data_IF_392063944744
#
_entry.id   IF_392063944744
#
_cell.length_a   1.000
_cell.length_b   1.000
_cell.length_c   1.000
_cell.angle_alpha   90.00
_cell.angle_beta   90.00
_cell.angle_gamma   90.00
#
_symmetry.space_group_name_H-M   'P 1'
#
loop_
_entity.id
_entity.type
_entity.pdbx_description
1 polymer ?
#
# COMPACT_ATOMS: atom_id res chain seq x y z
N UNK A 1 -12.14 11.41 11.33
CA UNK A 1 -10.97 10.86 11.57
C UNK A 1 -9.86 10.85 10.36
N UNK A 2 -9.04 11.47 9.77
CA UNK A 2 -8.32 11.36 9.01
C UNK A 2 -6.97 10.60 9.09
N UNK A 3 -6.26 9.30 7.85
CA UNK A 3 -5.16 8.54 8.23
C UNK A 3 -4.52 9.02 7.12
N UNK A 4 -3.06 8.68 7.23
CA UNK A 4 -1.66 8.41 6.36
C UNK A 4 -2.40 7.58 5.49
N UNK A 5 -2.05 8.12 4.29
CA UNK A 5 -2.03 6.83 3.21
C UNK A 5 -0.94 6.69 2.32
N UNK A 6 0.46 6.05 2.27
CA UNK A 6 1.22 5.83 1.20
C UNK A 6 0.38 5.54 -0.09
N UNK A 7 0.52 6.57 -1.57
CA UNK A 7 -0.04 6.53 -2.58
C UNK A 7 1.39 6.03 -3.59
N UNK A 8 1.00 5.35 -4.34
CA UNK A 8 2.73 4.56 -5.22
C UNK A 8 2.36 3.76 -6.26
N UNK A 9 2.76 3.89 -7.17
CA UNK A 9 2.44 3.24 -8.47
C UNK A 9 1.89 3.76 -9.73
N UNK A 10 1.38 2.81 -10.59
CA UNK A 10 0.50 3.44 -11.35
C UNK A 10 -0.09 2.24 -12.67
N UNK A 11 -1.24 2.66 -12.51
CA UNK A 11 -2.04 1.90 -13.75
C UNK A 11 -3.71 1.90 -13.36
N UNK A 12 -4.42 1.37 -14.12
CA UNK A 12 -6.15 1.23 -14.16
C UNK A 12 -6.43 0.89 -13.15
N UNK A 13 -6.04 -0.26 -12.27
CA UNK A 13 -6.32 -1.16 -11.18
C UNK A 13 -6.24 -0.46 -9.71
N UNK A 14 -6.85 -0.41 -8.81
CA UNK A 14 -6.22 0.23 -7.51
C UNK A 14 -6.28 -0.80 -6.64
N UNK A 15 -5.16 -1.02 -5.89
CA UNK A 15 -4.93 -1.97 -4.97
C UNK A 15 -5.00 -1.30 -3.26
N UNK A 16 -5.21 -2.05 -2.24
CA UNK A 16 -5.35 -1.39 -0.91
C UNK A 16 -4.57 -2.65 -0.21
N UNK A 17 -3.74 -1.88 0.61
CA UNK A 17 -2.51 -2.90 1.05
C UNK A 17 -3.15 -2.62 2.73
N UNK A 18 -3.16 -3.63 3.49
CA UNK A 18 -3.74 -3.45 5.12
C UNK A 18 -2.88 -4.07 5.70
N UNK A 19 -1.66 -3.76 6.52
CA UNK A 19 -0.82 -4.58 7.49
C UNK A 19 -2.19 -5.18 8.83
N UNK A 20 -1.45 -5.95 9.20
CA UNK A 20 -1.66 -6.68 10.70
C UNK A 20 -0.55 -5.79 11.85
N UNK A 21 -0.97 -6.36 12.81
CA UNK A 21 0.03 -5.99 14.29
C UNK A 21 1.78 -5.75 13.49
N UNK A 22 2.35 -6.32 12.61
CA UNK A 22 3.61 -5.58 12.50
C UNK A 22 3.69 -4.22 11.88
N UNK A 23 2.72 -4.16 11.64
CA UNK A 23 2.50 -2.59 10.72
C UNK A 23 3.25 -2.99 9.33
N UNK A 24 3.34 -1.17 8.98
CA UNK A 24 3.51 -1.07 7.29
C UNK A 24 4.95 -1.96 7.08
N UNK A 25 5.85 -2.35 7.63
CA UNK A 25 6.75 -2.82 7.34
C UNK A 25 6.90 -4.20 7.25
N UNK A 26 5.96 -5.02 7.81
CA UNK A 26 5.31 -5.96 7.34
C UNK A 26 4.62 -6.75 5.90
N UNK A 27 4.10 -5.37 5.22
CA UNK A 27 3.66 -5.60 4.18
C UNK A 27 4.28 -4.87 2.86
N UNK A 28 5.32 -3.98 3.26
CA UNK A 28 6.13 -3.78 1.99
C UNK A 28 6.82 -3.90 1.07
N UNK A 29 7.25 -5.37 0.87
CA UNK A 29 7.28 -6.30 -0.04
C UNK A 29 5.99 -6.83 -0.48
N UNK A 30 4.76 -6.48 -0.29
CA UNK A 30 3.78 -6.33 -1.20
C UNK A 30 3.09 -5.39 -1.97
N UNK A 31 3.76 -4.10 -1.13
CA UNK A 31 3.18 -2.73 -2.21
C UNK A 31 4.33 -2.80 -3.35
N UNK A 32 5.96 -3.57 -2.99
CA UNK A 32 6.89 -3.05 -4.07
C UNK A 32 6.43 -4.06 -5.21
N UNK A 33 5.69 -5.24 -4.53
CA UNK A 33 5.23 -6.10 -5.87
C UNK A 33 3.83 -5.61 -6.73
N UNK A 34 3.03 -4.97 -6.86
CA UNK A 34 2.05 -4.10 -6.73
C UNK A 34 2.30 -3.04 -7.54
N UNK A 35 3.16 -2.29 -7.57
CA UNK A 35 3.35 -0.90 -7.47
C UNK A 35 3.82 -0.99 -9.36
N UNK A 36 4.48 -1.53 -9.97
CA UNK A 36 4.62 -1.80 -11.15
C UNK A 36 3.44 -2.08 -12.31
N UNK A 37 2.46 -1.83 -11.31
CA UNK A 37 0.86 -2.59 -12.45
C UNK A 37 -0.21 -1.78 -12.16
N UNK A 38 -0.38 -1.68 -10.88
CA UNK A 38 -1.58 -0.66 -10.04
C UNK A 38 -1.11 0.35 -9.36
N UNK A 39 -2.12 1.43 -9.45
CA UNK A 39 -2.03 2.37 -8.40
C UNK A 39 -2.40 1.65 -6.86
N UNK A 40 -1.12 1.41 -5.39
CA UNK A 40 -1.52 0.79 -4.54
C UNK A 40 -1.04 1.91 -3.42
N UNK A 41 -2.19 1.73 -2.50
CA UNK A 41 -2.81 2.63 -1.25
C UNK A 41 -2.72 1.62 0.14
N UNK A 42 -1.47 1.97 1.03
CA UNK A 42 -1.11 1.74 1.97
C UNK A 42 -1.22 2.31 3.46
N UNK A 43 -1.84 2.13 4.49
CA UNK A 43 -1.49 2.80 5.80
C UNK A 43 -0.12 2.95 6.05
N UNK A 44 0.38 3.73 6.77
CA UNK A 44 1.65 4.36 7.10
C UNK A 44 1.75 3.86 9.00
N UNK A 45 0.78 3.85 9.52
CA UNK A 45 0.94 3.70 11.01
C UNK A 45 0.61 2.04 11.62
#
# INVERSE_FOLDING_TARGET
MTFDLLDTGSGDRTVLVLHGGAGPRGVAPVVEHFAPRARVLAPTH
#
